data_IF_518144765250
#
_entry.id   IF_518144765250
#
_cell.length_a   1.000
_cell.length_b   1.000
_cell.length_c   1.000
_cell.angle_alpha   90.00
_cell.angle_beta   90.00
_cell.angle_gamma   90.00
#
_symmetry.space_group_name_H-M   'P 1'
#
loop_
_entity.id
_entity.type
_entity.pdbx_description
1 polymer ?
#
# COMPACT_ATOMS: atom_id res chain seq x y z
N UNK A 1 25.60 -3.35 -0.37
CA UNK A 1 25.64 -2.65 0.98
C UNK A 1 25.38 -3.05 2.02
N UNK A 2 25.81 -2.66 3.11
CA UNK A 2 26.35 -3.46 4.60
C UNK A 2 24.99 -3.01 5.73
N UNK A 3 24.23 -4.27 6.58
CA UNK A 3 22.63 -4.00 7.19
C UNK A 3 22.62 -2.45 7.45
N UNK A 4 23.64 -2.05 8.07
CA UNK A 4 23.68 -0.68 8.73
C UNK A 4 23.77 0.80 7.29
N UNK A 5 24.02 0.00 6.38
CA UNK A 5 23.75 1.39 5.59
C UNK A 5 22.25 1.18 4.92
N UNK A 6 21.72 0.38 5.31
CA UNK A 6 20.00 0.23 4.77
C UNK A 6 19.45 0.64 5.26
N UNK A 7 20.08 0.42 6.90
CA UNK A 7 18.75 0.97 8.15
C UNK A 7 18.96 2.37 8.15
N UNK A 8 20.25 3.20 7.83
CA UNK A 8 20.51 4.67 7.81
C UNK A 8 19.87 5.19 6.71
N UNK A 9 20.02 4.72 5.33
CA UNK A 9 19.71 5.33 4.00
C UNK A 9 17.60 5.22 4.86
N UNK A 10 17.55 4.43 5.22
CA UNK A 10 16.06 4.14 5.29
C UNK A 10 15.53 4.97 5.99
N UNK A 11 16.15 5.48 7.54
CA UNK A 11 16.11 6.04 8.33
C UNK A 11 15.92 7.88 7.85
N UNK A 12 16.95 8.26 7.08
CA UNK A 12 16.64 9.27 5.97
C UNK A 12 15.40 9.48 5.03
N UNK A 13 15.32 8.20 4.50
CA UNK A 13 13.75 8.60 3.46
C UNK A 13 12.87 8.42 3.93
N UNK A 14 12.55 8.08 5.12
CA UNK A 14 11.23 8.22 6.17
C UNK A 14 11.37 9.18 7.02
N UNK A 15 12.33 10.05 6.87
CA UNK A 15 12.41 11.20 8.00
C UNK A 15 12.48 13.09 6.73
N UNK A 16 11.85 13.60 7.41
CA UNK A 16 11.50 15.29 6.82
C UNK A 16 10.41 14.99 4.99
N UNK A 17 11.55 14.51 4.58
CA UNK A 17 10.69 15.08 2.87
C UNK A 17 9.55 14.04 2.66
N UNK A 18 9.05 13.08 3.40
CA UNK A 18 8.17 12.17 3.16
C UNK A 18 6.82 12.52 3.44
N UNK A 19 7.20 13.32 5.26
CA UNK A 19 6.09 14.24 5.37
C UNK A 19 5.56 14.77 4.70
N UNK A 20 6.21 15.14 3.95
CA UNK A 20 5.85 16.35 3.21
C UNK A 20 5.02 16.00 1.66
N UNK A 21 5.95 14.94 1.45
CA UNK A 21 4.83 13.89 0.38
C UNK A 21 3.50 12.97 0.50
N UNK A 22 3.73 12.25 1.25
CA UNK A 22 2.58 11.25 1.69
C UNK A 22 1.80 12.20 3.66
N UNK A 23 2.01 13.04 3.27
CA UNK A 23 1.27 13.77 5.21
C UNK A 23 2.71 12.91 6.14
N UNK A 24 1.42 13.45 7.35
CA UNK A 24 1.76 12.62 8.47
C UNK A 24 1.76 11.18 8.49
N UNK A 25 2.57 10.46 8.79
CA UNK A 25 3.12 8.73 8.85
C UNK A 25 2.03 8.48 9.44
N UNK A 26 1.43 8.95 10.67
CA UNK A 26 0.21 8.26 11.21
C UNK A 26 -1.33 8.30 10.57
N UNK A 27 -1.24 9.66 9.94
CA UNK A 27 -2.47 9.65 9.23
C UNK A 27 -2.90 8.56 7.91
N UNK A 28 -1.94 8.41 7.28
CA UNK A 28 -1.44 7.71 6.06
C UNK A 28 -1.81 6.12 6.81
N UNK A 29 -1.36 5.84 7.59
CA UNK A 29 -1.25 4.42 8.27
C UNK A 29 -2.95 4.20 8.78
N UNK A 30 -3.08 5.48 9.47
CA UNK A 30 -4.88 5.24 9.50
C UNK A 30 -5.51 4.93 8.44
N UNK A 31 -5.40 5.38 7.20
CA UNK A 31 -6.10 5.40 6.16
C UNK A 31 -6.26 4.59 5.27
N UNK A 32 -5.06 3.16 5.43
CA UNK A 32 -4.56 2.24 4.89
C UNK A 32 -5.02 1.09 6.10
N UNK A 33 -5.52 1.24 7.00
CA UNK A 33 -5.59 0.69 8.07
C UNK A 33 -7.28 0.74 8.18
N UNK A 34 -7.90 1.78 7.83
CA UNK A 34 -9.25 1.87 7.67
C UNK A 34 -10.00 1.09 5.96
N UNK A 35 -9.14 1.41 4.49
CA UNK A 35 -9.29 0.59 3.95
C UNK A 35 -9.23 -1.06 3.25
N UNK A 36 -7.84 -0.95 4.19
CA UNK A 36 -7.63 -2.78 4.77
C UNK A 36 -8.98 -3.39 5.73
N UNK A 37 -9.08 -2.93 6.15
CA UNK A 37 -10.34 -3.93 7.79
C UNK A 37 -11.47 -3.58 6.30
N UNK A 38 -11.70 -2.32 5.83
CA UNK A 38 -13.20 -2.52 4.48
C UNK A 38 -13.39 -3.39 4.05
N UNK A 39 -12.20 -3.74 3.58
CA UNK A 39 -11.27 -4.84 2.16
C UNK A 39 -12.00 -6.38 3.30
N UNK A 40 -11.39 -6.55 4.11
CA UNK A 40 -11.46 -7.77 5.12
C UNK A 40 -12.50 -8.05 5.54
N UNK A 41 -13.11 -7.02 5.89
CA UNK A 41 -14.71 -7.19 6.46
C UNK A 41 -15.77 -7.85 5.04
N UNK A 42 -15.27 -7.68 3.82
CA UNK A 42 -16.45 -7.64 2.90
C UNK A 42 -16.15 -9.04 2.21
N UNK A 43 -14.67 -9.49 2.00
CA UNK A 43 -14.47 -10.87 1.67
C UNK A 43 -15.12 -12.25 1.46
N UNK A 44 -15.26 -12.49 0.39
CA UNK A 44 -16.43 -13.97 0.42
C UNK A 44 -16.32 -14.37 1.57
N UNK A 45 -14.94 -14.77 2.58
CA UNK A 45 -14.97 -15.33 3.59
C UNK A 45 -13.63 -15.20 4.47
N UNK A 46 -14.68 -13.72 5.25
CA UNK A 46 -13.40 -13.12 6.34
C UNK A 46 -12.82 -13.77 7.07
N UNK A 47 -13.51 -14.88 7.60
CA UNK A 47 -12.39 -16.05 8.17
C UNK A 47 -10.97 -16.96 7.73
N UNK A 48 -11.52 -16.36 6.04
CA UNK A 48 -10.17 -17.17 5.38
C UNK A 48 -8.63 -16.61 5.56
N UNK A 49 -7.84 -17.40 5.72
CA UNK A 49 -6.28 -16.62 5.25
C UNK A 49 -6.40 -16.21 4.46
N UNK A 50 -5.33 -15.34 4.37
CA UNK A 50 -4.87 -13.94 2.74
C UNK A 50 -4.15 -14.95 1.86
N UNK A 51 -5.10 -14.78 1.04
CA UNK A 51 -4.35 -15.23 -0.12
C UNK A 51 -3.69 -14.32 -1.25
N UNK A 52 -2.35 -14.81 -2.22
CA UNK A 52 -1.90 -13.71 -3.11
C UNK A 52 -2.86 -12.68 -4.13
N UNK A 53 -3.88 -13.30 -3.88
CA UNK A 53 -4.89 -11.98 -5.15
C UNK A 53 -5.24 -11.20 -3.73
N UNK A 54 -5.84 -11.39 -2.38
CA UNK A 54 -6.01 -10.79 -1.62
C UNK A 54 -4.66 -9.36 -1.42
N UNK A 55 -3.31 -10.22 -1.41
CA UNK A 55 -2.18 -9.70 -1.39
C UNK A 55 -2.24 -8.21 -2.14
N UNK A 56 -2.58 -8.52 -3.91
CA UNK A 56 -2.50 -7.84 -4.71
C UNK A 56 -3.46 -6.25 -4.61
N UNK A 57 -4.63 -6.76 -3.89
CA UNK A 57 -6.10 -5.87 -3.75
C UNK A 57 -5.68 -5.00 -2.72
N UNK A 58 -4.62 -5.31 -1.40
CA UNK A 58 -3.84 -4.65 -0.42
C UNK A 58 -3.05 -3.52 -0.83
N UNK A 59 -2.11 -3.71 -1.53
CA UNK A 59 -1.41 -2.93 -2.12
C UNK A 59 -2.50 -1.80 -2.86
N UNK A 60 -2.96 -2.78 -3.81
CA UNK A 60 -3.82 -1.42 -4.39
C UNK A 60 -4.33 -0.26 -3.35
N UNK A 61 -4.95 -0.99 -2.27
CA UNK A 61 -5.72 -0.01 -1.25
C UNK A 61 -4.75 0.74 -0.57
N UNK A 62 -3.55 0.43 -0.30
CA UNK A 62 -2.48 1.11 -0.15
C UNK A 62 -1.99 2.32 -0.71
N UNK A 63 -2.15 2.70 -2.17
CA UNK A 63 -2.04 3.35 -3.16
C UNK A 63 -2.97 4.37 -2.67
N UNK A 64 -4.22 3.82 -2.94
CA UNK A 64 -5.47 4.69 -3.08
C UNK A 64 -5.31 5.65 -1.45
N UNK A 65 -4.74 4.67 -0.21
CA UNK A 65 -4.53 5.39 0.78
C UNK A 65 -3.81 6.87 0.53
N UNK A 66 -2.38 6.46 0.25
CA UNK A 66 -1.46 7.87 -0.06
C UNK A 66 -2.38 8.95 -0.93
N UNK A 67 -3.12 8.52 -2.23
CA UNK A 67 -3.55 9.90 -2.74
C UNK A 67 -4.40 10.81 -2.01
N UNK A 68 -4.42 10.79 -0.45
CA UNK A 68 -5.48 11.23 -0.15
C UNK A 68 -4.88 12.65 0.96
N UNK A 69 -3.00 12.49 0.68
CA UNK A 69 -2.66 12.91 1.88
C UNK A 69 -0.90 13.50 0.72
N UNK A 70 -0.31 15.14 1.26
CA UNK A 70 0.19 15.40 0.64
C UNK A 70 -0.14 15.98 -0.97
N UNK A 71 1.02 16.25 -1.71
CA UNK A 71 0.53 16.58 -3.09
C UNK A 71 0.19 15.23 -4.39
N UNK A 72 -0.50 15.64 -5.19
CA UNK A 72 -0.67 14.69 -6.23
C UNK A 72 0.49 14.09 -6.43
N UNK A 73 0.42 12.66 -6.82
CA UNK A 73 1.70 11.68 -7.20
C UNK A 73 1.06 10.83 -8.39
N UNK A 74 1.30 10.93 -9.22
CA UNK A 74 1.02 10.19 -10.55
C UNK A 74 1.34 8.76 -10.45
N UNK A 75 2.23 8.15 -9.87
CA UNK A 75 3.33 6.74 -9.58
C UNK A 75 2.19 6.43 -8.48
N UNK A 76 1.43 7.03 -7.44
CA UNK A 76 0.36 6.09 -6.95
C UNK A 76 -1.10 5.10 -7.82
N UNK A 77 -1.20 5.99 -8.83
CA UNK A 77 -2.16 5.27 -9.46
C UNK A 77 -1.70 4.62 -10.69
N UNK A 78 -0.24 4.65 -11.10
CA UNK A 78 0.15 3.35 -11.85
C UNK A 78 0.75 2.27 -11.32
N UNK A 79 1.27 2.40 -9.75
CA UNK A 79 1.27 1.70 -9.26
C UNK A 79 -0.15 0.93 -8.37
N UNK A 80 -1.07 1.33 -8.23
CA UNK A 80 -2.28 0.88 -8.31
C UNK A 80 -2.93 0.07 -9.77
N UNK A 81 -2.72 0.55 -10.60
CA UNK A 81 -2.77 -0.49 -11.74
C UNK A 81 -2.39 -1.70 -11.83
N UNK A 82 -1.28 -1.20 -11.60
CA UNK A 82 -0.03 -2.14 -11.63
C UNK A 82 -0.50 -3.54 -10.48
N UNK A 83 -0.65 -3.27 -9.38
CA UNK A 83 -1.10 -4.39 -8.71
C UNK A 83 -2.61 -4.91 -9.23
N UNK A 84 -3.24 -4.09 -9.21
CA UNK A 84 -4.66 -4.63 -9.97
C UNK A 84 -4.16 -5.29 -11.05
N UNK A 85 -3.54 -5.31 -11.72
CA UNK A 85 -2.84 -6.35 -13.42
C UNK A 85 -2.51 -7.28 -12.96
N UNK A 86 -1.38 -7.26 -12.03
CA UNK A 86 -0.73 -8.30 -11.39
C UNK A 86 -1.74 -9.23 -10.73
N UNK A 87 -2.88 -8.80 -9.52
CA UNK A 87 -3.57 -9.58 -9.11
C UNK A 87 -4.75 -9.99 -9.68
N UNK A 88 -4.87 -9.48 -11.12
CA UNK A 88 -5.77 -10.21 -12.17
C UNK A 88 -5.45 -11.05 -12.53
N UNK A 89 -3.92 -11.67 -12.86
CA UNK A 89 -3.40 -12.13 -13.71
C UNK A 89 -3.48 -13.26 -12.89
N UNK A 90 -2.72 -13.57 -11.62
CA UNK A 90 -2.94 -14.53 -10.04
C UNK A 90 -4.39 -15.24 -10.39
N UNK A 91 -5.35 -14.45 -10.37
CA UNK A 91 -6.47 -14.74 -10.10
C UNK A 91 -7.29 -15.48 -11.23
N UNK A 92 -6.75 -15.21 -12.56
CA UNK A 92 -7.03 -15.75 -14.00
C UNK A 92 -6.17 -16.91 -14.10
N UNK A 93 -5.25 -17.48 -13.16
CA UNK A 93 -4.30 -18.78 -13.43
C UNK A 93 -4.76 -19.50 -12.35
N UNK A 94 -5.92 -19.30 -11.64
CA UNK A 94 -6.30 -20.59 -11.07
C UNK A 94 -7.96 -20.89 -11.47
#
# INVERSE_FOLDING_TARGET
MKAGCIASTAAELVSGDRDRQHGQKRDNFERIATLWNGYLQIRRDPAAPLDPVDVGHLMVLMKLARTQSGSMNVDDYIDAAGYAACSGEIASEE
#
